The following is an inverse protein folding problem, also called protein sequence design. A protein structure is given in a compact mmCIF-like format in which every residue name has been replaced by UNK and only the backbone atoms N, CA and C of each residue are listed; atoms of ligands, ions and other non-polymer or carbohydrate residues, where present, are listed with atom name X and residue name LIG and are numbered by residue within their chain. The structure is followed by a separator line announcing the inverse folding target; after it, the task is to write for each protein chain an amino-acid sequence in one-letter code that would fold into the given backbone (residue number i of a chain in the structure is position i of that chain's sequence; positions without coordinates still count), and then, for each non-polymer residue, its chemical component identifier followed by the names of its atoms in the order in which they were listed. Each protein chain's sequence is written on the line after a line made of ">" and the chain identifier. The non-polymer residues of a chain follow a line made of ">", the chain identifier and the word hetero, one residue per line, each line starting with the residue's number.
data_IF_848126820933
#
_entry.id   IF_848126820933
#
_cell.length_a   1.000
_cell.length_b   1.000
_cell.length_c   1.000
_cell.angle_alpha   90.00
_cell.angle_beta   90.00
_cell.angle_gamma   90.00
#
_symmetry.space_group_name_H-M   'P 1'
#
loop_
_entity.id
_entity.type
_entity.pdbx_description
1 polymer ?
#
# COMPACT_ATOMS: atom_id res chain seq x y z
N UNK A 1 14.53 0.54 -15.70
CA UNK A 1 14.21 -0.77 -14.15
C UNK A 1 13.33 0.46 -13.37
N UNK A 2 12.11 0.03 -13.13
CA UNK A 2 11.28 0.98 -12.11
C UNK A 2 11.88 0.53 -11.19
N UNK A 3 11.47 1.91 -9.66
CA UNK A 3 12.17 2.55 -8.68
C UNK A 3 11.59 1.25 -7.27
N UNK A 4 12.40 0.14 -7.54
CA UNK A 4 12.44 -0.50 -6.15
C UNK A 4 12.89 0.29 -4.69
N UNK A 5 11.51 0.32 -3.92
CA UNK A 5 11.42 1.12 -3.02
C UNK A 5 11.51 0.29 -1.80
N UNK A 6 12.65 0.56 -0.64
CA UNK A 6 12.42 -0.25 0.58
C UNK A 6 11.93 0.55 1.44
N UNK A 7 10.86 -0.27 2.32
CA UNK A 7 10.05 0.65 3.77
C UNK A 7 10.62 -0.26 4.51
N UNK A 8 10.91 0.40 5.75
CA UNK A 8 10.84 -0.25 7.04
C UNK A 8 11.26 -2.02 6.90
N UNK A 9 12.04 -2.42 6.19
CA UNK A 9 12.58 -3.63 5.79
C UNK A 9 12.29 -4.80 5.10
N UNK A 10 10.99 -3.60 4.25
CA UNK A 10 10.12 -4.42 3.06
C UNK A 10 10.45 -3.75 1.90
N UNK A 11 10.86 -4.40 0.51
CA UNK A 11 10.90 -4.67 -0.73
C UNK A 11 9.86 -4.31 -1.49
N UNK A 12 9.47 -3.15 -1.78
CA UNK A 12 8.62 -2.97 -2.54
C UNK A 12 8.72 -2.89 -4.16
N UNK A 13 8.18 -3.41 -5.17
CA UNK A 13 8.20 -3.48 -6.72
C UNK A 13 6.69 -3.42 -7.46
N UNK A 14 6.65 -2.86 -8.37
CA UNK A 14 5.64 -2.64 -9.07
C UNK A 14 5.74 -3.86 -9.95
N UNK A 15 6.34 -4.68 -9.88
CA UNK A 15 6.42 -5.90 -11.02
C UNK A 15 6.33 -7.28 -9.74
N UNK A 16 5.99 -8.50 -10.55
CA UNK A 16 6.76 -9.81 -9.79
C UNK A 16 8.20 -10.20 -10.36
N UNK A 17 8.87 -10.12 -9.38
CA UNK A 17 10.26 -10.71 -10.25
C UNK A 17 10.24 -12.19 -10.40
N UNK A 18 10.95 -12.74 -10.99
CA UNK A 18 10.74 -14.36 -11.57
C UNK A 18 11.21 -15.32 -10.40
N UNK A 19 11.98 -15.00 -9.50
CA UNK A 19 12.45 -15.54 -8.15
C UNK A 19 11.59 -14.90 -7.01
N UNK A 20 10.16 -14.55 -7.06
CA UNK A 20 9.50 -13.84 -6.08
C UNK A 20 8.56 -15.70 -5.47
N UNK A 21 8.65 -15.93 -4.45
CA UNK A 21 7.58 -16.53 -3.70
C UNK A 21 6.02 -16.25 -2.99
N UNK A 22 4.91 -15.73 -3.96
CA UNK A 22 3.78 -15.49 -3.11
C UNK A 22 3.32 -15.90 -1.66
N UNK A 23 3.51 -15.08 -0.42
CA UNK A 23 2.79 -15.68 0.44
C UNK A 23 1.16 -15.70 0.85
N UNK A 24 0.69 -14.19 0.30
CA UNK A 24 -0.67 -13.81 0.41
C UNK A 24 -0.78 -12.56 -0.60
N UNK A 25 -1.87 -12.09 -1.28
CA UNK A 25 -2.30 -10.72 -1.54
C UNK A 25 -2.55 -9.92 -0.47
N UNK A 26 -2.23 -8.90 -0.32
CA UNK A 26 -2.39 -7.68 0.78
C UNK A 26 -3.16 -6.38 0.43
N UNK A 27 -4.08 -6.26 1.09
CA UNK A 27 -4.81 -5.07 0.29
C UNK A 27 -5.12 -3.98 1.25
N UNK A 28 -4.73 -2.40 1.27
CA UNK A 28 -4.90 -2.01 2.33
C UNK A 28 -5.68 -0.86 2.02
N UNK A 29 -6.69 -0.02 2.36
CA UNK A 29 -7.48 1.44 2.44
C UNK A 29 -7.10 2.04 3.59
N UNK A 30 -6.45 3.00 3.34
CA UNK A 30 -6.69 4.34 4.65
C UNK A 30 -8.23 5.02 4.34
N UNK A 31 -9.05 5.23 5.04
CA UNK A 31 -10.14 5.86 4.93
C UNK A 31 -10.24 6.60 6.18
N UNK A 32 -10.25 8.18 5.29
CA UNK A 32 -10.42 9.04 5.97
C UNK A 32 -11.57 9.75 7.07
N UNK A 33 -12.45 8.49 7.17
CA UNK A 33 -13.82 8.91 8.47
C UNK A 33 -13.29 9.07 10.08
N UNK A 34 -13.63 10.29 10.29
CA UNK A 34 -13.44 10.29 12.11
C UNK A 34 -12.27 10.77 12.26
N UNK A 35 -11.57 11.69 12.30
CA UNK A 35 -11.10 12.59 13.69
C UNK A 35 -9.63 12.68 13.30
N UNK A 36 -8.97 12.18 12.74
CA UNK A 36 -7.33 12.77 12.50
C UNK A 36 -6.85 13.22 11.25
N UNK A 37 -7.18 14.18 11.60
CA UNK A 37 -6.15 15.34 10.14
C UNK A 37 -4.95 15.55 9.91
N UNK A 38 -4.15 14.44 10.32
CA UNK A 38 -3.03 13.83 10.34
C UNK A 38 -2.67 13.06 9.44
N UNK A 39 -2.25 13.40 8.05
CA UNK A 39 -1.63 12.55 6.98
C UNK A 39 -1.36 11.24 6.48
N UNK A 40 -2.48 10.83 5.92
CA UNK A 40 -2.45 9.75 5.28
C UNK A 40 -1.64 9.88 3.58
N UNK A 41 -0.19 9.39 3.70
CA UNK A 41 0.45 9.87 2.50
C UNK A 41 1.00 8.91 2.43
N UNK A 42 1.26 8.45 0.73
CA UNK A 42 1.61 7.39 0.49
C UNK A 42 2.73 6.52 1.40
N UNK A 43 3.57 7.59 2.14
CA UNK A 43 4.06 6.77 2.88
C UNK A 43 3.81 6.15 3.61
N UNK A 44 2.07 6.63 4.56
CA UNK A 44 1.95 5.75 5.92
C UNK A 44 1.06 4.77 5.53
N UNK A 45 0.51 4.61 3.77
CA UNK A 45 0.15 3.19 3.32
C UNK A 45 1.18 2.46 2.77
N UNK A 46 2.56 2.56 2.64
CA UNK A 46 3.48 2.00 2.34
C UNK A 46 4.14 0.87 4.09
N UNK A 47 4.13 2.00 4.96
CA UNK A 47 4.25 1.50 6.04
C UNK A 47 3.54 0.67 6.83
N UNK A 48 2.26 0.45 6.86
CA UNK A 48 1.01 0.15 7.39
C UNK A 48 0.88 -1.48 6.46
N UNK A 49 1.66 -1.46 4.90
CA UNK A 49 1.99 -2.31 4.03
C UNK A 49 2.77 -3.34 4.47
N UNK A 50 3.75 -2.98 4.71
CA UNK A 50 5.31 -3.10 5.33
C UNK A 50 5.32 -3.89 6.70
N UNK A 51 4.77 -3.10 7.38
CA UNK A 51 3.88 -4.53 8.93
C UNK A 51 2.98 -5.38 8.82
N UNK A 52 2.24 -5.09 7.77
CA UNK A 52 1.89 -6.22 7.82
C UNK A 52 2.35 -7.15 6.60
N UNK A 53 2.77 -7.11 5.78
CA UNK A 53 3.87 -8.04 5.25
C UNK A 53 4.70 -8.60 6.05
N UNK A 54 5.50 -7.98 6.81
CA UNK A 54 6.23 -8.65 8.17
C UNK A 54 5.59 -9.31 9.23
N UNK A 55 4.64 -8.85 9.26
CA UNK A 55 3.50 -9.85 10.23
C UNK A 55 3.10 -11.29 9.30
N UNK A 56 3.76 -11.50 8.63
CA UNK A 56 3.25 -12.15 7.76
C UNK A 56 3.94 -13.15 7.14
N UNK A 57 5.59 -12.76 7.65
CA UNK A 57 6.46 -13.74 7.62
C UNK A 57 7.64 -12.94 6.03
N UNK A 58 6.46 -12.25 5.39
CA UNK A 58 7.58 -11.47 4.13
C UNK A 58 8.05 -10.11 4.14
N UNK A 59 9.14 -10.34 3.26
CA UNK A 59 9.83 -9.36 3.22
C UNK A 59 10.19 -8.41 1.81
N UNK A 60 9.12 -8.65 0.69
CA UNK A 60 8.91 -8.16 -0.50
C UNK A 60 7.18 -8.17 -0.44
N UNK A 61 7.18 -7.51 -1.20
CA UNK A 61 5.68 -6.61 -1.85
C UNK A 61 5.81 -6.53 -3.54
N UNK A 62 5.56 -7.64 -3.82
CA UNK A 62 5.91 -7.72 -5.57
C UNK A 62 4.04 -7.35 -6.36
N UNK A 63 3.93 -6.52 -7.58
CA UNK A 63 2.54 -6.21 -7.97
C UNK A 63 2.62 -5.06 -7.39
N UNK A 64 2.66 -3.92 -6.44
CA UNK A 64 2.55 -2.73 -5.69
C UNK A 64 1.83 -1.83 -6.48
N UNK A 65 0.43 -2.11 -6.46
CA UNK A 65 -0.28 -0.97 -6.87
C UNK A 65 -0.78 -0.20 -6.14
N UNK A 66 -0.72 1.21 -6.06
CA UNK A 66 -1.58 2.41 -5.22
C UNK A 66 -2.07 3.55 -6.17
N UNK A 67 -3.11 4.24 -5.60
CA UNK A 67 -3.85 5.08 -6.54
C UNK A 67 -4.33 5.89 -4.99
N UNK A 68 -4.96 7.47 -5.76
CA UNK A 68 -5.59 7.89 -4.75
C UNK A 68 -7.34 8.10 -5.30
N UNK A 69 -8.11 7.67 -4.28
CA UNK A 69 -9.78 8.03 -4.95
C UNK A 69 -10.25 9.00 -4.78
N UNK A 70 -10.01 10.15 -5.07
CA UNK A 70 -10.86 11.05 -4.86
C UNK A 70 -12.52 10.95 -5.15
N UNK A 71 -13.00 11.41 -3.91
CA UNK A 71 -14.64 11.29 -4.28
C UNK A 71 -15.46 12.19 -4.68
N UNK A 72 -16.11 11.29 -5.67
CA UNK A 72 -16.72 12.69 -6.67
C UNK A 72 -17.61 13.64 -6.27
N UNK A 73 -17.86 14.36 -7.66
CA UNK A 73 -18.45 15.71 -7.35
C UNK A 73 -19.33 15.98 -6.21
N UNK A 74 -20.14 14.82 -5.86
CA UNK A 74 -21.62 14.75 -5.37
C UNK A 74 -20.79 14.85 -3.82
N UNK A 75 -19.70 14.31 -3.26
CA UNK A 75 -18.67 14.51 -2.10
C UNK A 75 -18.68 15.87 -1.69
N UNK A 76 -18.06 16.77 -2.46
CA UNK A 76 -17.71 17.89 -2.35
C UNK A 76 -18.78 19.13 -2.02
N UNK A 77 -20.34 18.86 -2.22
CA UNK A 77 -21.42 19.09 -1.48
C UNK A 77 -21.46 18.90 0.11
N UNK A 78 -20.91 18.21 0.39
CA UNK A 78 -20.84 17.75 1.79
C UNK A 78 -19.60 17.63 2.98
N UNK A 79 -18.67 18.93 2.09
CA UNK A 79 -17.13 19.21 3.05
C UNK A 79 -16.81 18.23 3.52
N UNK A 80 -16.91 17.08 3.34
CA UNK A 80 -15.72 15.53 3.69
C UNK A 80 -14.84 15.57 2.48
N UNK A 81 -13.39 16.18 2.93
CA UNK A 81 -12.40 15.61 1.84
C UNK A 81 -12.12 14.28 2.53
N UNK A 82 -12.87 13.63 1.94
CA UNK A 82 -12.46 12.04 1.85
C UNK A 82 -11.11 11.76 0.87
N UNK A 83 -10.11 11.82 0.92
CA UNK A 83 -9.00 11.51 0.52
C UNK A 83 -8.99 10.00 0.94
N UNK A 84 -8.83 9.34 -0.25
CA UNK A 84 -9.21 7.34 -0.01
C UNK A 84 -7.94 6.92 -0.59
N UNK A 85 -6.74 6.42 -0.09
CA UNK A 85 -5.65 6.05 -0.71
C UNK A 85 -5.71 4.56 -0.21
N UNK A 86 -5.82 3.84 -1.69
CA UNK A 86 -5.65 2.74 -1.67
C UNK A 86 -4.53 1.97 -1.93
N UNK A 87 -4.20 0.90 -1.41
CA UNK A 87 -2.89 0.02 -2.16
C UNK A 87 -3.06 -1.54 -2.02
N UNK A 88 -2.53 -2.42 -2.80
CA UNK A 88 -2.61 -3.33 -3.04
C UNK A 88 -1.31 -4.34 -3.93
N UNK A 89 -1.16 -5.03 -3.54
CA UNK A 89 0.12 -5.84 -3.27
C UNK A 89 0.16 -7.47 -2.94
N UNK A 90 1.31 -8.37 -3.60
CA UNK A 90 1.75 -9.58 -3.20
C UNK A 90 2.76 -9.63 -2.24
N UNK A 91 2.46 -10.39 -0.72
CA UNK A 91 3.64 -10.39 0.34
C UNK A 91 4.14 -11.88 -0.48
N UNK A 92 5.47 -11.81 -0.15
CA UNK A 92 5.83 -12.86 -0.27
C UNK A 92 7.99 -12.86 0.13
N UNK A 93 9.00 -13.35 -0.56
CA UNK A 93 10.08 -13.34 -0.30
C UNK A 93 10.54 -13.62 -1.64
N UNK A 94 11.95 -13.18 -1.76
CA UNK A 94 12.67 -13.61 -2.77
C UNK A 94 13.38 -14.84 -2.79
N UNK A 95 13.24 -15.70 -3.39
CA UNK A 95 14.17 -16.99 -3.17
C UNK A 95 15.43 -17.11 -4.14
N UNK A 96 16.20 -17.40 -3.94
CA UNK A 96 17.81 -17.43 -4.08
C UNK A 96 17.60 -18.56 -5.19
#
# INVERSE_FOLDING_TARGET
>A
MPPVTERGGVKFDEKQPANFVRIQRLETNLNSGFGQDQLKSLRDLKEAMARRAKDMGGSYIANFTYGQRNGSVLQQLWSLDNVLWFGAGDVGFLQD
#
